data_IF_466975751321
#
_entry.id   IF_466975751321
#
_cell.length_a   1.000
_cell.length_b   1.000
_cell.length_c   1.000
_cell.angle_alpha   90.00
_cell.angle_beta   90.00
_cell.angle_gamma   90.00
#
_symmetry.space_group_name_H-M   'P 1'
#
loop_
_entity.id
_entity.type
_entity.pdbx_description
1 polymer ?
#
# COMPACT_ATOMS: atom_id res chain seq x y z
N UNK A 1 -6.12 -29.93 -1.66
CA UNK A 1 -5.64 -30.40 -0.58
C UNK A 1 -4.28 -29.26 -0.15
N UNK A 2 -4.00 -28.78 1.20
CA UNK A 2 -2.84 -28.74 1.61
C UNK A 2 -2.07 -29.70 2.26
N UNK A 3 -0.50 -29.42 1.75
CA UNK A 3 0.20 -30.39 1.69
C UNK A 3 1.67 -29.60 2.72
N UNK A 4 2.25 -30.23 3.78
CA UNK A 4 3.24 -29.78 4.30
C UNK A 4 4.80 -29.98 3.30
N UNK A 5 5.42 -28.89 3.22
CA UNK A 5 6.75 -28.78 1.86
C UNK A 5 7.74 -28.66 2.57
N UNK A 6 8.70 -29.23 2.42
CA UNK A 6 10.25 -28.76 2.96
C UNK A 6 10.47 -27.28 2.18
N UNK A 7 10.53 -26.59 2.79
CA UNK A 7 11.15 -25.05 2.33
C UNK A 7 12.13 -24.65 1.42
N UNK A 8 12.98 -26.16 1.78
CA UNK A 8 14.28 -26.28 0.07
C UNK A 8 13.78 -26.45 -1.04
N UNK A 9 12.33 -27.24 -0.78
CA UNK A 9 11.48 -27.55 -2.14
C UNK A 9 11.15 -26.47 -2.88
N UNK A 10 10.75 -25.34 -1.84
CA UNK A 10 10.14 -24.11 -2.45
C UNK A 10 11.16 -22.95 -2.89
N UNK A 11 11.15 -22.82 -4.20
CA UNK A 11 11.28 -21.90 -5.05
C UNK A 11 10.44 -20.49 -5.26
N UNK A 12 10.97 -18.95 -5.42
CA UNK A 12 10.67 -17.70 -5.64
C UNK A 12 10.55 -17.58 -6.87
N UNK A 13 9.16 -17.46 -7.42
CA UNK A 13 8.75 -17.10 -8.71
C UNK A 13 9.91 -15.86 -9.36
N UNK A 14 10.68 -15.91 -10.08
CA UNK A 14 11.63 -15.09 -10.56
C UNK A 14 11.38 -15.27 -12.39
N UNK A 15 10.19 -15.95 -12.38
CA UNK A 15 9.95 -16.04 -14.00
C UNK A 15 10.85 -17.30 -14.67
N UNK A 16 11.05 -18.58 -14.30
CA UNK A 16 11.97 -19.14 -14.41
C UNK A 16 10.52 -20.57 -15.08
N UNK A 17 9.52 -20.13 -15.23
CA UNK A 17 8.69 -20.57 -15.85
C UNK A 17 8.05 -20.22 -16.85
N UNK A 18 8.22 -20.73 -18.36
CA UNK A 18 7.66 -19.77 -19.56
C UNK A 18 6.50 -19.10 -19.48
N UNK A 19 6.23 -18.42 -19.69
CA UNK A 19 4.62 -17.11 -19.83
C UNK A 19 4.18 -17.25 -18.14
N UNK A 20 5.17 -17.39 -17.30
CA UNK A 20 4.63 -16.79 -15.71
C UNK A 20 5.87 -15.86 -15.71
N UNK A 21 5.14 -14.26 -15.65
CA UNK A 21 6.83 -13.45 -15.22
C UNK A 21 6.87 -13.55 -13.84
N UNK A 22 8.05 -12.93 -13.93
CA UNK A 22 8.28 -13.08 -12.02
C UNK A 22 7.26 -12.34 -11.39
N UNK A 23 7.31 -12.20 -10.09
CA UNK A 23 6.64 -11.54 -9.06
C UNK A 23 7.08 -10.01 -8.79
N UNK A 24 5.51 -9.66 -9.55
CA UNK A 24 6.29 -8.00 -9.35
C UNK A 24 6.00 -7.50 -7.78
N UNK A 25 5.57 -8.26 -7.29
CA UNK A 25 5.54 -7.41 -5.59
C UNK A 25 6.63 -7.24 -4.94
N UNK A 26 7.04 -5.85 -4.61
CA UNK A 26 7.85 -5.75 -3.93
C UNK A 26 7.26 -5.02 -2.02
N UNK A 27 8.09 -4.59 -1.14
CA UNK A 27 7.89 -4.34 -0.07
C UNK A 27 8.74 -3.22 0.70
N UNK A 28 8.48 -2.67 1.29
CA UNK A 28 9.28 -1.81 2.01
C UNK A 28 9.91 -2.19 3.33
N UNK A 29 10.91 -1.78 3.77
CA UNK A 29 11.63 -2.73 5.50
C UNK A 29 10.93 -2.87 6.16
N UNK A 30 9.85 -2.29 6.65
CA UNK A 30 9.47 -2.01 7.76
C UNK A 30 8.40 -3.16 7.38
N UNK A 31 7.28 -3.18 6.47
CA UNK A 31 6.31 -4.02 6.32
C UNK A 31 6.60 -5.76 6.38
N UNK A 32 8.10 -5.61 5.48
CA UNK A 32 8.53 -7.06 5.92
C UNK A 32 8.93 -7.63 7.01
N UNK A 33 9.33 -6.41 8.44
CA UNK A 33 9.87 -6.57 9.54
C UNK A 33 7.92 -7.03 10.26
N UNK A 34 7.22 -5.93 9.82
CA UNK A 34 6.03 -6.07 10.21
C UNK A 34 5.13 -7.88 9.70
N UNK A 35 5.21 -8.02 8.74
CA UNK A 35 5.18 -9.82 8.41
C UNK A 35 6.21 -10.99 8.83
N UNK A 36 7.26 -10.20 9.51
CA UNK A 36 7.45 -11.40 10.07
C UNK A 36 7.27 -11.16 11.30
N UNK A 37 7.23 -10.46 11.98
CA UNK A 37 6.49 -10.33 13.51
C UNK A 37 5.12 -10.99 13.16
N UNK A 38 4.27 -10.61 12.43
CA UNK A 38 2.60 -11.28 12.53
C UNK A 38 2.88 -12.77 12.37
N UNK A 39 3.41 -13.49 11.48
CA UNK A 39 4.35 -15.13 11.12
C UNK A 39 4.20 -15.49 12.69
N UNK A 40 5.68 -14.63 13.70
CA UNK A 40 5.87 -15.54 15.02
C UNK A 40 4.94 -15.01 16.35
N UNK A 41 4.28 -14.05 15.97
CA UNK A 41 2.94 -14.03 16.82
C UNK A 41 1.86 -15.17 16.67
N UNK A 42 1.18 -15.39 15.52
CA UNK A 42 0.15 -16.04 14.99
C UNK A 42 0.98 -16.57 14.37
N UNK A 43 1.80 -18.25 14.11
CA UNK A 43 2.16 -19.32 13.42
C UNK A 43 0.94 -19.61 12.40
N UNK A 44 -0.21 -19.82 13.51
CA UNK A 44 -1.56 -20.27 12.95
C UNK A 44 -2.05 -20.20 11.36
N UNK A 45 -1.79 -18.82 11.20
CA UNK A 45 -2.02 -17.94 9.85
C UNK A 45 -1.14 -18.20 8.81
N UNK A 46 -0.62 -19.12 8.92
CA UNK A 46 -0.20 -19.98 8.07
C UNK A 46 -0.50 -20.67 7.12
N UNK A 47 -1.42 -21.86 8.31
CA UNK A 47 -2.19 -22.66 8.12
C UNK A 47 -3.24 -22.11 7.51
N UNK A 48 -4.23 -20.98 7.78
CA UNK A 48 -5.35 -20.44 7.28
C UNK A 48 -4.92 -19.86 5.86
N UNK A 49 -3.60 -18.92 6.00
CA UNK A 49 -3.15 -18.72 3.95
C UNK A 49 -1.84 -19.55 3.73
N UNK A 50 -1.95 -20.55 3.45
CA UNK A 50 -1.39 -21.54 2.75
C UNK A 50 -0.72 -20.88 1.66
N UNK A 51 0.75 -21.00 1.26
CA UNK A 51 0.80 -20.77 0.28
C UNK A 51 0.77 -21.58 -1.04
N UNK A 52 0.37 -21.02 -2.27
CA UNK A 52 0.10 -21.60 -3.39
C UNK A 52 1.17 -22.07 -4.48
N UNK A 53 1.54 -23.54 -4.36
CA UNK A 53 2.62 -24.00 -5.41
C UNK A 53 2.44 -24.70 -6.51
N UNK A 54 3.02 -24.64 -7.47
CA UNK A 54 2.76 -25.22 -8.83
C UNK A 54 4.17 -25.85 -9.09
N UNK A 55 4.16 -26.92 -9.03
CA UNK A 55 4.99 -28.57 -9.51
C UNK A 55 6.01 -28.23 -10.50
N UNK A 56 7.41 -27.66 -10.33
CA UNK A 56 7.99 -27.52 -11.54
C UNK A 56 9.31 -28.55 -10.97
N UNK A 57 10.00 -28.99 -12.02
CA UNK A 57 11.25 -29.58 -12.11
C UNK A 57 11.95 -30.70 -10.78
N UNK A 58 12.25 -31.32 -11.31
CA UNK A 58 12.39 -32.75 -9.82
C UNK A 58 12.62 -32.96 -8.49
N UNK A 59 10.89 -32.34 -8.48
CA UNK A 59 10.22 -32.46 -7.15
C UNK A 59 10.03 -31.65 -6.17
N UNK A 60 10.59 -30.25 -6.92
CA UNK A 60 10.83 -28.79 -6.42
C UNK A 60 9.25 -27.91 -7.14
N UNK A 61 9.08 -27.03 -6.19
CA UNK A 61 7.67 -26.47 -6.35
C UNK A 61 7.96 -24.27 -6.70
N UNK A 62 7.26 -24.27 -7.59
CA UNK A 62 7.24 -22.49 -7.96
C UNK A 62 6.57 -22.13 -7.21
N UNK A 63 6.25 -21.04 -6.04
CA UNK A 63 5.69 -20.21 -5.26
C UNK A 63 4.64 -18.96 -6.05
N UNK A 64 3.40 -19.36 -6.55
CA UNK A 64 2.34 -18.71 -7.19
C UNK A 64 2.42 -17.47 -6.40
N UNK A 65 1.88 -17.60 -5.38
CA UNK A 65 0.53 -17.17 -4.29
C UNK A 65 1.98 -16.64 -2.63
N UNK A 66 2.18 -16.03 -1.96
CA UNK A 66 2.79 -16.10 -0.96
C UNK A 66 4.39 -15.96 -1.09
N UNK A 67 5.20 -15.08 -2.36
CA UNK A 67 6.43 -15.60 -2.18
C UNK A 67 6.90 -13.97 -1.22
N UNK A 68 5.84 -13.88 -0.49
CA UNK A 68 6.28 -12.43 0.72
C UNK A 68 6.59 -13.17 1.93
N UNK A 69 5.34 -14.04 2.51
CA UNK A 69 5.50 -14.93 3.37
C UNK A 69 6.71 -16.27 3.52
N UNK A 70 6.99 -17.11 1.85
CA UNK A 70 7.88 -18.08 2.03
C UNK A 70 9.57 -17.13 2.53
N UNK A 71 9.85 -16.02 1.99
CA UNK A 71 10.86 -14.84 2.18
C UNK A 71 11.00 -14.87 4.02
N UNK A 72 9.98 -14.51 4.33
CA UNK A 72 9.80 -14.43 5.93
C UNK A 72 10.29 -15.62 6.51
N UNK A 73 9.51 -16.83 6.40
CA UNK A 73 9.64 -18.15 6.77
C UNK A 73 11.24 -18.39 6.73
N UNK A 74 11.73 -18.39 5.63
CA UNK A 74 13.06 -18.53 5.39
C UNK A 74 14.50 -17.65 6.17
N UNK A 75 13.82 -16.33 6.70
CA UNK A 75 14.73 -15.80 7.17
C UNK A 75 14.28 -16.12 8.69
N UNK A 76 12.99 -16.56 9.05
CA UNK A 76 12.90 -17.09 10.30
C UNK A 76 13.51 -17.97 10.72
N UNK A 77 13.40 -19.37 9.88
CA UNK A 77 14.47 -20.53 9.95
C UNK A 77 13.44 -21.88 10.01
N UNK A 78 11.86 -21.64 9.48
CA UNK A 78 11.20 -22.36 9.34
C UNK A 78 11.65 -23.55 8.11
N UNK A 79 11.26 -25.29 8.41
CA UNK A 79 12.11 -25.82 7.63
C UNK A 79 10.89 -26.36 6.51
N UNK A 80 9.81 -26.13 7.22
CA UNK A 80 7.93 -27.06 6.76
C UNK A 80 6.93 -25.95 6.11
N UNK A 81 6.64 -25.74 5.44
CA UNK A 81 5.17 -24.73 5.22
C UNK A 81 4.30 -25.08 4.64
N UNK A 82 2.98 -24.99 4.91
CA UNK A 82 1.64 -25.24 4.47
C UNK A 82 1.60 -25.02 2.91
N UNK A 83 0.93 -25.75 2.17
CA UNK A 83 1.05 -25.36 0.58
C UNK A 83 0.03 -25.88 0.28
N UNK A 84 -0.61 -25.42 -0.77
CA UNK A 84 -1.68 -25.59 -1.48
C UNK A 84 -1.13 -25.94 -2.94
N UNK A 85 -0.83 -27.43 -3.37
CA UNK A 85 -0.53 -27.87 -4.58
C UNK A 85 -1.64 -27.41 -5.41
N UNK A 86 -0.76 -26.90 -6.64
CA UNK A 86 -1.65 -26.67 -7.82
C UNK A 86 -1.32 -27.76 -8.95
N UNK A 87 -2.33 -28.56 -9.45
CA UNK A 87 -2.68 -29.45 -10.34
C UNK A 87 -1.12 -29.01 -11.55
N UNK A 88 -0.69 -29.98 -12.02
CA UNK A 88 0.29 -30.30 -12.96
C UNK A 88 0.18 -29.61 -14.37
N UNK A 89 -1.12 -30.09 -14.77
CA UNK A 89 -2.10 -29.77 -15.83
C UNK A 89 -2.33 -28.07 -15.95
N UNK A 90 -2.68 -27.54 -14.80
CA UNK A 90 -2.74 -26.04 -15.22
C UNK A 90 -2.05 -24.73 -15.92
N UNK A 91 -3.26 -24.24 -16.49
CA UNK A 91 -2.61 -23.62 -17.80
C UNK A 91 -1.65 -22.58 -17.20
N UNK A 92 -0.60 -22.03 -17.54
CA UNK A 92 0.20 -21.03 -17.28
C UNK A 92 -0.72 -19.61 -17.54
N UNK A 93 -1.67 -19.15 -18.01
CA UNK A 93 -2.34 -18.30 -18.14
C UNK A 93 -3.68 -18.35 -16.58
N UNK A 94 -3.90 -19.53 -15.91
CA UNK A 94 -4.60 -19.78 -14.72
C UNK A 94 -3.32 -18.90 -13.64
N UNK A 95 -2.30 -19.69 -13.68
CA UNK A 95 -0.92 -19.30 -12.98
C UNK A 95 -0.99 -17.69 -12.60
N UNK A 96 -0.76 -16.78 -13.78
CA UNK A 96 -0.41 -15.57 -13.66
C UNK A 96 -2.23 -14.94 -13.25
N UNK A 97 -3.19 -15.93 -13.45
CA UNK A 97 -4.91 -14.75 -13.12
C UNK A 97 -4.36 -15.21 -11.61
N UNK A 98 -3.92 -16.32 -10.87
CA UNK A 98 -4.29 -16.96 -9.66
C UNK A 98 -3.05 -15.82 -8.74
N UNK A 99 -1.66 -15.57 -9.10
CA UNK A 99 -0.61 -14.43 -8.88
C UNK A 99 -1.31 -13.18 -9.31
N UNK A 100 -2.25 -12.95 -9.84
CA UNK A 100 -3.09 -11.54 -10.05
C UNK A 100 -3.78 -11.31 -9.11
N UNK A 101 -5.08 -12.37 -8.96
CA UNK A 101 -5.71 -11.97 -7.36
C UNK A 101 -5.68 -12.02 -6.54
N UNK A 102 -4.28 -12.73 -5.90
CA UNK A 102 -4.00 -12.76 -4.55
C UNK A 102 -3.61 -11.74 -4.35
N UNK A 103 -2.87 -10.62 -5.01
CA UNK A 103 -2.72 -9.23 -4.69
C UNK A 103 -3.37 -8.31 -5.01
N UNK A 104 -4.89 -8.44 -5.46
CA UNK A 104 -5.70 -6.99 -5.78
C UNK A 104 -6.60 -7.24 -4.68
N UNK A 105 -6.52 -6.10 -3.53
CA UNK A 105 -7.33 -5.88 -2.36
C UNK A 105 -8.76 -5.20 -3.15
N UNK A 106 -10.04 -6.17 -2.85
CA UNK A 106 -11.27 -5.68 -3.29
C UNK A 106 -12.24 -5.30 -2.23
N UNK A 107 -11.16 -4.65 -0.87
CA UNK A 107 -11.95 -4.23 -0.17
C UNK A 107 -10.96 -2.85 0.68
N UNK A 108 -11.53 -2.00 1.34
CA UNK A 108 -10.91 -0.98 2.17
C UNK A 108 -11.16 -1.11 3.40
N UNK A 109 -10.35 -1.11 4.42
CA UNK A 109 -11.07 -0.66 5.59
C UNK A 109 -11.39 0.54 5.97
N UNK A 110 -12.83 0.30 6.41
CA UNK A 110 -13.04 1.61 7.10
C UNK A 110 -12.21 2.01 8.52
N UNK A 111 -11.75 2.61 8.35
CA UNK A 111 -10.47 3.47 10.03
C UNK A 111 -11.08 3.73 10.67
N UNK A 112 -12.44 4.79 10.67
CA UNK A 112 -13.37 4.96 11.63
C UNK A 112 -14.13 4.43 12.61
N UNK A 113 -14.31 3.53 11.66
CA UNK A 113 -15.17 2.19 12.48
C UNK A 113 -14.15 1.62 13.15
N UNK A 114 -13.05 1.06 12.37
CA UNK A 114 -11.89 0.44 13.31
C UNK A 114 -11.47 1.58 14.86
N UNK A 115 -11.25 2.52 13.95
CA UNK A 115 -10.63 3.36 15.27
C UNK A 115 -11.56 3.38 16.71
N UNK A 116 -12.88 3.45 16.45
CA UNK A 116 -14.35 3.30 17.21
C UNK A 116 -14.80 2.45 18.00
N UNK A 117 -14.40 1.21 17.20
CA UNK A 117 -15.04 -0.03 17.71
C UNK A 117 -13.96 -0.91 18.47
N UNK A 118 -12.76 -0.80 17.38
CA UNK A 118 -11.67 -2.27 18.02
C UNK A 118 -10.75 -1.03 19.13
N UNK A 119 -9.61 -2.23 19.12
CA UNK A 119 -8.94 -1.54 19.90
C UNK A 119 -7.89 -0.99 19.16
N UNK A 120 -7.16 0.46 19.11
CA UNK A 120 -6.25 0.78 18.04
C UNK A 120 -4.85 0.72 18.45
N UNK A 121 -4.55 0.25 20.06
CA UNK A 121 -2.97 -0.46 19.91
C UNK A 121 -2.90 -1.91 19.60
N UNK A 122 -4.14 -2.71 19.42
CA UNK A 122 -3.94 -4.20 18.94
C UNK A 122 -3.78 -3.84 17.15
N UNK A 123 -4.73 -3.16 17.19
CA UNK A 123 -4.75 -3.18 15.55
C UNK A 123 -3.33 -2.53 15.19
N UNK A 124 -3.00 -1.45 15.08
CA UNK A 124 -1.67 -1.16 15.17
C UNK A 124 -0.23 -1.79 15.37
N UNK A 125 -0.44 -2.93 16.24
CA UNK A 125 0.02 -3.94 16.59
C UNK A 125 0.16 -5.04 15.37
N UNK A 126 -1.03 -4.93 15.21
CA UNK A 126 -1.29 -6.15 13.78
C UNK A 126 -1.17 -5.77 11.89
N UNK A 127 -0.53 -4.66 12.76
CA UNK A 127 -0.39 -3.43 11.07
C UNK A 127 -1.25 -2.93 10.43
N UNK A 128 -1.95 -2.33 11.07
CA UNK A 128 -2.82 -1.42 10.64
C UNK A 128 -2.50 -0.54 10.68
N UNK A 129 -1.83 0.66 9.75
CA UNK A 129 -1.91 1.97 9.45
C UNK A 129 -2.98 3.08 9.64
N UNK A 130 -2.84 3.72 10.59
CA UNK A 130 -3.66 5.01 10.99
C UNK A 130 -3.37 6.00 10.29
N UNK A 131 -3.67 7.02 9.71
CA UNK A 131 -3.28 8.21 9.33
C UNK A 131 -2.47 8.67 10.89
N UNK A 132 -1.52 9.89 10.72
CA UNK A 132 -0.59 10.50 12.19
C UNK A 132 -1.86 10.94 12.40
N UNK A 133 -2.41 11.03 13.72
CA UNK A 133 -2.75 12.15 14.96
C UNK A 133 -2.44 13.59 13.96
N UNK A 134 -3.12 14.50 13.39
CA UNK A 134 -2.69 15.98 13.06
C UNK A 134 -3.00 15.91 14.60
N UNK A 135 -1.59 16.61 14.62
CA UNK A 135 -1.92 17.56 16.19
C UNK A 135 -2.08 18.69 15.42
N UNK A 136 -3.56 19.03 16.00
CA UNK A 136 -4.55 20.55 15.51
C UNK A 136 -3.02 21.58 16.15
N UNK A 137 -2.30 21.73 17.37
CA UNK A 137 -1.34 22.40 18.10
C UNK A 137 -0.21 22.60 17.24
N UNK A 138 0.36 21.79 16.00
CA UNK A 138 1.50 21.90 15.23
C UNK A 138 0.90 22.89 13.60
N UNK A 139 -0.25 22.63 13.44
CA UNK A 139 -1.36 22.81 12.41
C UNK A 139 -1.67 24.71 13.10
N UNK A 140 -2.27 24.56 14.50
CA UNK A 140 -2.26 26.20 15.12
C UNK A 140 -0.76 26.99 14.99
N UNK A 141 0.06 26.50 15.71
CA UNK A 141 1.57 27.57 15.62
C UNK A 141 2.29 27.48 14.29
N UNK A 142 1.59 26.84 13.06
CA UNK A 142 2.32 27.57 11.86
C UNK A 142 1.28 28.39 11.39
N UNK A 143 0.18 27.81 11.72
CA UNK A 143 -1.04 29.13 11.01
C UNK A 143 -0.65 30.39 12.17
N UNK A 144 -0.57 30.59 13.01
CA UNK A 144 -0.17 31.62 14.34
C UNK A 144 1.34 32.09 13.81
N UNK A 145 2.16 31.29 12.96
CA UNK A 145 3.27 31.50 12.75
C UNK A 145 3.28 32.45 11.41
N UNK A 146 2.35 32.27 10.31
CA UNK A 146 1.87 32.99 9.30
C UNK A 146 1.21 34.57 9.46
N UNK A 147 0.84 34.41 10.48
CA UNK A 147 0.32 35.83 10.90
C UNK A 147 0.75 36.93 11.64
N UNK A 148 2.11 36.82 10.69
CA UNK A 148 2.82 38.45 11.21
C UNK A 148 2.47 39.55 10.01
N UNK A 149 1.53 40.18 10.79
CA UNK A 149 0.89 41.25 10.35
C UNK A 149 2.28 42.60 9.16
N UNK A 150 3.40 41.92 9.25
CA UNK A 150 4.19 42.54 8.01
C UNK A 150 3.71 41.50 6.67
N UNK A 151 3.12 40.49 6.81
CA UNK A 151 3.26 39.62 5.48
C UNK A 151 1.60 39.85 4.76
N UNK A 152 2.37 40.92 3.69
CA UNK A 152 1.26 41.17 2.52
C UNK A 152 0.66 39.44 2.16
N UNK A 153 0.12 38.37 2.94
CA UNK A 153 -0.61 37.54 1.81
C UNK A 153 -1.67 37.81 1.02
N UNK A 154 -2.21 37.14 0.01
CA UNK A 154 -2.93 37.66 -0.88
C UNK A 154 -4.59 36.86 -0.07
N UNK A 155 -5.68 38.00 0.56
CA UNK A 155 -6.45 37.67 1.03
C UNK A 155 -7.43 36.46 1.03
N UNK A 156 -7.22 35.79 1.65
CA UNK A 156 -8.01 34.48 2.32
C UNK A 156 -9.25 34.94 2.53
N UNK A 157 -10.17 34.68 1.08
CA UNK A 157 -11.94 35.40 1.77
C UNK A 157 -11.81 34.56 3.09
N UNK A 158 -12.78 35.25 3.86
CA UNK A 158 -13.34 34.50 5.07
C UNK A 158 -14.60 33.84 4.48
N UNK A 159 -14.34 32.40 4.91
CA UNK A 159 -15.44 31.64 4.57
C UNK A 159 -16.14 31.45 5.38
N UNK A 160 -17.48 31.11 4.87
CA UNK A 160 -18.40 31.11 5.99
C UNK A 160 -18.92 29.70 5.62
N UNK A 161 -19.66 29.09 6.68
CA UNK A 161 -20.10 27.65 6.57
C UNK A 161 -20.50 26.71 5.44
N UNK A 162 -20.50 27.34 4.75
CA UNK A 162 -21.17 26.83 3.13
C UNK A 162 -20.22 26.45 2.03
N UNK A 163 -18.74 26.48 2.63
CA UNK A 163 -17.67 26.58 1.35
C UNK A 163 -16.49 25.79 2.16
N UNK A 164 -15.91 24.74 1.50
CA UNK A 164 -14.83 23.88 1.58
C UNK A 164 -13.87 24.43 0.57
N UNK A 165 -12.67 24.50 1.47
CA UNK A 165 -11.43 24.84 0.73
C UNK A 165 -10.54 23.90 0.40
N UNK A 166 -10.38 23.78 -0.62
CA UNK A 166 -9.14 22.60 -1.08
C UNK A 166 -8.17 23.60 -1.50
N UNK A 167 -7.09 23.23 -0.59
CA UNK A 167 -5.72 23.99 -1.46
C UNK A 167 -4.80 22.72 -1.70
N UNK A 168 -4.20 22.93 -2.94
CA UNK A 168 -3.82 21.53 -4.05
C UNK A 168 -2.36 22.41 -4.44
N UNK A 169 -1.30 21.69 -4.05
CA UNK A 169 0.01 21.95 -4.11
C UNK A 169 0.72 21.66 -5.00
N UNK A 170 1.48 21.58 -6.18
CA UNK A 170 2.33 21.28 -7.02
C UNK A 170 3.75 20.81 -6.73
N UNK A 171 4.18 20.26 -6.96
CA UNK A 171 5.78 20.47 -6.92
C UNK A 171 6.67 20.64 -8.19
N UNK A 172 5.71 20.56 -9.41
CA UNK A 172 7.00 20.86 -11.10
C UNK A 172 5.74 21.12 -11.70
N UNK A 173 6.02 21.21 -12.81
CA UNK A 173 5.24 22.60 -13.67
C UNK A 173 4.45 21.51 -14.26
N UNK A 174 4.79 20.36 -14.87
CA UNK A 174 3.69 19.67 -15.27
C UNK A 174 2.24 18.96 -14.78
N UNK A 175 2.85 18.80 -13.58
CA UNK A 175 1.68 18.40 -12.73
C UNK A 175 0.52 19.25 -12.55
N UNK A 176 1.00 20.50 -11.97
CA UNK A 176 0.31 22.05 -12.53
C UNK A 176 -0.11 22.32 -13.64
N UNK A 177 0.37 22.36 -14.82
CA UNK A 177 -0.64 22.12 -15.91
C UNK A 177 -1.48 21.54 -15.87
N UNK A 178 -1.69 19.89 -15.89
CA UNK A 178 -2.77 18.98 -15.71
C UNK A 178 -3.62 19.37 -14.96
N UNK A 179 -3.07 19.47 -13.70
CA UNK A 179 -4.53 20.72 -12.79
C UNK A 179 -5.26 21.58 -13.14
N UNK A 180 -4.43 22.54 -13.88
CA UNK A 180 -5.34 23.49 -14.77
C UNK A 180 -5.56 23.08 -15.51
N UNK A 181 -5.43 22.87 -16.16
CA UNK A 181 -6.59 21.88 -17.69
C UNK A 181 -7.99 20.88 -17.22
N UNK A 182 -7.43 20.20 -15.99
CA UNK A 182 -8.62 19.26 -15.71
C UNK A 182 -9.49 20.20 -14.74
N UNK A 183 -9.09 21.43 -13.89
CA UNK A 183 -10.09 22.24 -12.92
C UNK A 183 -10.49 23.41 -13.54
N UNK A 184 -9.97 23.70 -15.27
CA UNK A 184 -10.65 24.81 -15.94
C UNK A 184 -9.88 26.45 -15.27
N UNK A 185 -8.70 25.85 -14.90
CA UNK A 185 -8.08 26.84 -14.21
C UNK A 185 -6.86 27.96 -15.02
N UNK A 186 -7.90 29.12 -15.00
CA UNK A 186 -7.32 30.43 -15.83
C UNK A 186 -6.07 30.64 -15.03
N UNK A 187 -4.91 31.33 -15.80
CA UNK A 187 -4.06 31.69 -15.29
C UNK A 187 -4.19 33.04 -14.82
N UNK A 188 -3.70 33.37 -13.50
CA UNK A 188 -3.47 35.07 -13.11
C UNK A 188 -1.90 35.20 -12.87
N UNK A 189 -1.73 36.54 -12.62
CA UNK A 189 -0.91 36.37 -12.28
C UNK A 189 -0.26 36.61 -10.34
N UNK A 190 0.35 36.13 -10.05
CA UNK A 190 0.92 36.14 -8.52
C UNK A 190 1.65 37.06 -8.50
N UNK A 191 1.38 37.40 -6.91
CA UNK A 191 1.98 38.65 -6.28
C UNK A 191 3.71 38.51 -6.42
N UNK A 192 3.96 37.50 -5.86
CA UNK A 192 5.63 37.40 -6.17
C UNK A 192 5.83 36.22 -7.63
N UNK A 193 5.49 35.72 -7.60
CA UNK A 193 5.51 34.84 -9.14
C UNK A 193 5.66 34.98 -10.67
N UNK A 194 4.24 35.98 -10.08
CA UNK A 194 3.66 36.59 -11.81
C UNK A 194 2.08 35.52 -11.96
N UNK A 195 1.92 34.44 -11.50
CA UNK A 195 0.85 33.58 -11.78
C UNK A 195 0.42 33.13 -10.49
N UNK A 196 -0.43 33.08 -10.48
CA UNK A 196 -1.84 32.66 -9.74
C UNK A 196 -3.26 32.00 -10.33
N UNK A 197 -3.51 30.76 -10.39
CA UNK A 197 -4.84 30.59 -11.19
C UNK A 197 -5.90 30.82 -10.56
N UNK A 198 -7.07 30.82 -11.16
CA UNK A 198 -8.45 30.83 -10.97
C UNK A 198 -9.24 30.25 -11.21
N UNK A 199 -10.28 29.09 -10.71
CA UNK A 199 -10.75 28.33 -11.36
C UNK A 199 -12.25 29.44 -11.63
N UNK A 200 -12.98 28.94 -13.06
CA UNK A 200 -14.33 29.63 -12.96
C UNK A 200 -15.28 28.23 -12.84
N UNK A 201 -16.16 28.59 -11.58
CA UNK A 201 -17.14 27.81 -11.11
C UNK A 201 -18.49 28.70 -11.72
#
# INVERSE_FOLDING_TARGET
MTEIIQVCLLDFNKGQLTGLPKNPRFFRDYRFEAMKKSIQDSPEMLELRELIVFPYNDGRYIVVCGNLRLRACKELGYKELPCKILAPDTPVKKLREYATKDNVNFGENDLDVMENEWNKAELQDWGIEFAPEKKEDEFKERFDAITDDTAIYPLIPKYDEKHELFIITSSNEVDSNWLRERLDMQHMKSYKTGKVSKSNV
#
